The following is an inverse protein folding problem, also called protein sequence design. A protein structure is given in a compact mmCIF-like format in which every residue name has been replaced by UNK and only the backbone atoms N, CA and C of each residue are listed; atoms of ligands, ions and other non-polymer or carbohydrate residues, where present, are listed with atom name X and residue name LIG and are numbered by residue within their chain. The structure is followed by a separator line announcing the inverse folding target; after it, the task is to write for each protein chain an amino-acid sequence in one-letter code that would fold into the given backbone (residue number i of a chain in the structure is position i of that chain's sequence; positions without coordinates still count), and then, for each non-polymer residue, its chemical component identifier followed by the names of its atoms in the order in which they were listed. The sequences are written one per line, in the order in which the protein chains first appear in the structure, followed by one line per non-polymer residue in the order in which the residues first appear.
data_IF_114498327278
#
_entry.id   IF_114498327278
#
_cell.length_a   1.000
_cell.length_b   1.000
_cell.length_c   1.000
_cell.angle_alpha   90.00
_cell.angle_beta   90.00
_cell.angle_gamma   90.00
#
_symmetry.space_group_name_H-M   'P 1'
#
loop_
_entity.id
_entity.type
_entity.pdbx_description
1 polymer ?
#
# COMPACT_ATOMS: atom_id res chain seq x y z
N UNK A 1 -1.79 11.55 -9.27
CA UNK A 1 -1.34 10.53 -9.06
C UNK A 1 -0.11 10.81 -8.26
N UNK A 2 0.07 9.77 -7.18
CA UNK A 2 1.50 9.43 -6.40
C UNK A 2 2.64 8.89 -6.61
N UNK A 3 3.63 9.51 -6.94
CA UNK A 3 4.95 8.12 -7.04
C UNK A 3 5.74 8.08 -5.84
N UNK A 4 6.64 7.17 -5.53
CA UNK A 4 7.34 7.19 -4.42
C UNK A 4 8.48 8.36 -4.07
N UNK A 5 8.41 9.22 -5.67
CA UNK A 5 9.52 10.18 -5.27
C UNK A 5 8.52 11.27 -4.66
N UNK A 6 7.56 11.45 -4.95
CA UNK A 6 6.60 12.99 -3.95
C UNK A 6 6.36 12.44 -2.30
N UNK A 7 6.41 10.95 -2.09
CA UNK A 7 6.55 10.74 -0.84
C UNK A 7 7.87 11.26 -0.20
N UNK A 8 9.18 10.43 -1.08
CA UNK A 8 10.16 10.29 -0.52
C UNK A 8 10.53 12.26 -1.08
N UNK A 9 10.70 12.45 -1.87
CA UNK A 9 10.49 14.37 -1.75
C UNK A 9 9.91 15.40 -0.43
N UNK A 10 9.20 14.81 0.01
CA UNK A 10 8.52 15.49 1.47
C UNK A 10 9.28 14.61 2.22
N UNK A 11 9.53 13.49 2.54
CA UNK A 11 10.29 12.97 3.64
C UNK A 11 11.49 12.96 3.85
N UNK A 12 12.61 13.56 2.75
CA UNK A 12 13.86 14.04 2.36
C UNK A 12 14.07 15.48 3.00
N UNK A 13 12.73 16.62 2.28
CA UNK A 13 12.90 17.78 2.65
C UNK A 13 13.34 18.18 3.90
N UNK A 14 14.38 19.72 4.20
CA UNK A 14 14.54 20.27 5.19
C UNK A 14 13.77 20.80 6.20
N UNK A 15 12.15 21.41 5.38
CA UNK A 15 11.03 21.37 6.05
C UNK A 15 10.00 20.26 6.01
N UNK A 16 10.74 18.91 5.94
CA UNK A 16 9.96 17.64 5.71
C UNK A 16 8.56 17.83 7.02
N UNK A 17 7.19 17.74 6.56
CA UNK A 17 6.25 17.57 7.52
C UNK A 17 5.57 16.11 7.54
N UNK A 18 4.55 15.77 8.73
CA UNK A 18 4.19 14.67 8.53
C UNK A 18 2.70 14.42 7.91
N UNK A 19 2.61 13.33 6.73
CA UNK A 19 1.87 13.87 5.74
C UNK A 19 0.90 12.62 5.46
N UNK A 20 -0.32 12.54 5.29
CA UNK A 20 -0.69 11.31 5.19
C UNK A 20 -1.12 11.38 3.18
N UNK A 21 -0.90 9.83 3.00
CA UNK A 21 -1.03 9.31 1.13
C UNK A 21 -1.93 8.25 1.33
N UNK A 22 -2.86 8.79 0.11
CA UNK A 22 -4.03 7.74 0.64
C UNK A 22 -4.27 7.73 -1.31
N UNK A 23 -3.53 6.61 -1.53
CA UNK A 23 -3.11 6.12 -3.21
C UNK A 23 -4.78 4.92 -3.31
N UNK A 24 -5.53 5.40 -3.69
CA UNK A 24 -6.59 4.70 -4.34
C UNK A 24 -6.26 3.50 -5.32
N UNK A 25 -7.10 3.02 -6.13
CA UNK A 25 -6.98 1.77 -6.92
C UNK A 25 -6.16 2.43 -8.37
N UNK A 26 -6.43 2.78 -9.16
CA UNK A 26 -6.13 3.91 -10.45
C UNK A 26 -4.96 4.75 -10.14
N UNK A 27 -4.35 4.58 -8.86
CA UNK A 27 -2.40 5.39 -8.18
C UNK A 27 -2.02 4.14 -8.62
N UNK A 28 -0.43 4.93 -9.68
CA UNK A 28 0.63 4.35 -9.98
C UNK A 28 1.34 3.49 -9.03
N UNK A 29 1.46 3.82 -7.76
CA UNK A 29 2.09 2.99 -6.86
C UNK A 29 1.25 2.26 -6.40
N UNK A 30 -0.40 2.30 -6.49
CA UNK A 30 -0.99 0.98 -5.61
C UNK A 30 -0.83 0.02 -6.79
N UNK A 31 -0.78 0.47 -8.37
CA UNK A 31 -0.31 -0.75 -9.41
C UNK A 31 0.65 -1.29 -9.27
N UNK A 32 1.96 -0.49 -9.32
CA UNK A 32 3.11 -1.42 -8.27
C UNK A 32 2.97 -2.47 -7.20
N UNK A 33 2.49 -1.81 -6.04
CA UNK A 33 2.63 -2.57 -4.99
C UNK A 33 1.52 -3.95 -4.99
N UNK A 34 0.52 -3.88 -5.70
CA UNK A 34 -0.15 -4.82 -6.02
C UNK A 34 0.64 -6.03 -6.75
N UNK A 35 1.79 -5.73 -7.47
CA UNK A 35 2.74 -6.15 -8.26
C UNK A 35 3.36 -7.75 -6.96
N UNK A 36 3.57 -7.06 -5.84
CA UNK A 36 4.59 -7.63 -5.43
C UNK A 36 4.01 -9.12 -4.88
N UNK A 37 5.00 -9.97 -4.86
CA UNK A 37 4.72 -11.65 -4.29
C UNK A 37 4.30 -11.81 -2.91
N UNK A 38 4.56 -10.44 -1.72
CA UNK A 38 3.96 -10.26 -0.08
C UNK A 38 2.84 -9.75 -0.49
N UNK A 39 2.70 -9.13 -1.34
CA UNK A 39 1.36 -8.50 -1.22
C UNK A 39 0.30 -9.40 -1.39
N UNK A 40 0.51 -9.74 -2.77
CA UNK A 40 -0.58 -11.31 -3.84
C UNK A 40 -0.75 -12.27 -2.48
N UNK A 41 0.65 -12.91 -1.94
CA UNK A 41 0.52 -13.54 -1.06
C UNK A 41 -0.72 -13.80 0.24
N UNK A 42 -0.44 -12.34 0.67
CA UNK A 42 -1.04 -11.88 1.63
C UNK A 42 -2.61 -11.64 1.19
N UNK A 43 -2.95 -11.01 0.07
CA UNK A 43 -3.99 -10.85 -0.51
C UNK A 43 -4.72 -12.00 -0.43
N UNK A 44 -4.04 -13.41 -1.40
CA UNK A 44 -4.57 -15.00 -1.33
C UNK A 44 -4.98 -15.27 -0.03
N UNK A 45 -4.62 -15.16 1.05
CA UNK A 45 -4.54 -15.47 2.25
C UNK A 45 -5.63 -15.10 2.91
N UNK A 46 -6.28 -13.89 2.33
CA UNK A 46 -7.42 -13.01 2.79
C UNK A 46 -8.77 -13.77 2.02
N UNK A 47 -8.46 -13.85 1.12
CA UNK A 47 -9.61 -14.66 0.08
C UNK A 47 -9.64 -15.98 0.11
N UNK A 48 -8.27 -16.58 0.81
CA UNK A 48 -8.80 -18.12 1.42
C UNK A 48 -9.32 -18.33 2.56
N UNK A 49 -9.22 -17.46 3.44
CA UNK A 49 -9.61 -17.30 4.73
C UNK A 49 -11.10 -16.84 4.83
N UNK A 50 -11.88 -16.20 3.71
CA UNK A 50 -13.41 -15.47 2.97
C UNK A 50 -14.02 -17.01 3.21
N UNK A 51 -13.26 -17.69 2.09
CA UNK A 51 -13.65 -19.08 1.50
C UNK A 51 -14.09 -19.92 2.45
N UNK A 52 -12.88 -20.12 3.25
CA UNK A 52 -13.12 -21.12 4.55
C UNK A 52 -14.14 -20.59 5.44
N UNK A 53 -14.25 -18.96 5.70
CA UNK A 53 -15.17 -18.59 6.52
C UNK A 53 -16.62 -17.43 6.28
N UNK A 54 -16.98 -17.76 5.03
CA UNK A 54 -18.28 -16.83 4.58
C UNK A 54 -18.81 -16.29 5.02
N UNK A 55 -19.47 -17.20 6.70
CA UNK A 55 -20.39 -16.95 6.72
C UNK A 55 -20.13 -15.41 8.12
N UNK A 56 -18.69 -16.04 8.32
CA UNK A 56 -17.83 -14.77 9.97
C UNK A 56 -17.91 -13.56 8.60
N UNK A 57 -17.36 -13.56 7.71
CA UNK A 57 -16.91 -12.53 6.98
C UNK A 57 -18.63 -12.25 6.51
N UNK A 58 -19.65 -12.22 5.89
CA UNK A 58 -20.52 -12.08 6.01
C UNK A 58 -21.20 -11.18 7.15
N UNK A 59 -20.95 -11.25 8.33
CA UNK A 59 -21.05 -10.70 9.68
C UNK A 59 -20.47 -9.92 10.21
N UNK A 60 -19.29 -10.10 10.17
CA UNK A 60 -17.95 -9.29 11.41
C UNK A 60 -17.14 -8.35 9.87
N UNK A 61 -17.01 -8.42 8.68
CA UNK A 61 -15.99 -7.95 8.03
C UNK A 61 -16.62 -7.21 7.31
N UNK A 62 -17.48 -6.51 7.53
CA UNK A 62 -18.45 -5.51 6.88
C UNK A 62 -17.51 -3.90 6.81
N UNK A 63 -17.23 -3.63 5.70
CA UNK A 63 -16.62 -2.23 5.54
C UNK A 63 -17.77 -0.98 6.34
N UNK A 64 -16.93 -0.43 7.36
CA UNK A 64 -17.45 0.89 7.99
C UNK A 64 -17.47 1.82 7.32
N UNK A 65 -19.28 2.58 7.03
CA UNK A 65 -19.15 3.30 6.33
C UNK A 65 -18.37 4.81 7.02
N UNK A 66 -17.99 5.05 8.69
CA UNK A 66 -17.75 6.16 9.31
C UNK A 66 -15.76 5.65 9.06
N UNK A 67 -15.28 4.77 9.46
CA UNK A 67 -13.93 4.56 8.90
C UNK A 67 -13.29 5.39 8.38
N UNK A 68 -11.83 5.95 7.87
CA UNK A 68 -11.01 6.69 7.02
C UNK A 68 -9.67 6.50 7.80
N UNK A 69 -9.24 6.15 6.80
CA UNK A 69 -7.59 6.53 6.85
C UNK A 69 -6.87 8.00 7.62
N UNK A 70 -5.58 7.39 8.70
CA UNK A 70 -5.79 8.35 8.99
C UNK A 70 -4.12 8.42 9.31
N UNK A 71 -3.71 9.65 9.82
CA UNK A 71 -1.86 9.72 10.63
C UNK A 71 -1.89 8.97 11.99
N UNK A 72 -2.26 7.62 12.10
CA UNK A 72 -1.74 6.89 13.34
C UNK A 72 -0.61 5.89 13.35
N UNK A 73 0.22 5.66 14.04
CA UNK A 73 1.15 4.73 14.27
C UNK A 73 1.03 3.97 15.58
N UNK A 74 0.51 2.95 15.92
CA UNK A 74 -0.02 1.76 14.92
C UNK A 74 -1.10 2.03 14.52
N UNK A 75 -1.30 1.54 13.23
CA UNK A 75 -2.63 2.28 12.63
C UNK A 75 -4.18 2.23 13.30
N UNK A 76 -4.91 3.21 12.80
CA UNK A 76 -6.07 2.98 13.77
C UNK A 76 -7.02 2.51 12.08
N UNK A 77 -7.21 1.48 12.24
CA UNK A 77 -7.75 0.71 10.51
C UNK A 77 -9.68 0.79 11.26
N UNK A 78 -10.09 0.01 10.19
CA UNK A 78 -11.31 -0.24 10.20
C UNK A 78 -12.15 -1.29 11.24
N UNK A 79 -12.37 -1.19 11.96
CA UNK A 79 -12.91 -1.89 13.01
C UNK A 79 -12.94 -3.49 13.14
N UNK A 80 -13.82 -3.50 11.50
CA UNK A 80 -14.22 -4.76 11.00
C UNK A 80 -13.58 -5.54 10.11
N UNK A 81 -12.32 -4.95 10.16
CA UNK A 81 -10.90 -5.36 9.10
C UNK A 81 -10.46 -6.71 9.65
N UNK A 82 -10.33 -7.29 8.60
CA UNK A 82 -9.33 -9.08 8.84
C UNK A 82 -7.96 -8.17 8.73
N UNK A 83 -6.96 -8.37 9.74
CA UNK A 83 -5.48 -7.96 9.67
C UNK A 83 -4.40 -8.60 9.45
N UNK A 84 -4.03 -8.44 8.21
CA UNK A 84 -2.78 -9.57 8.17
C UNK A 84 -1.81 -8.45 8.50
N UNK A 85 -0.46 -8.65 8.99
CA UNK A 85 1.02 -8.09 8.90
C UNK A 85 2.01 -8.84 8.12
N UNK A 86 2.51 -8.23 7.33
CA UNK A 86 3.14 -8.67 6.37
C UNK A 86 4.99 -8.56 6.30
N UNK A 87 5.60 -8.98 7.16
CA UNK A 87 7.11 -8.83 7.31
C UNK A 87 7.93 -8.45 6.28
N UNK A 88 8.56 -7.65 6.36
CA UNK A 88 10.02 -7.39 5.17
C UNK A 88 10.30 -8.31 4.29
N UNK A 89 10.00 -7.97 2.62
CA UNK A 89 10.30 -8.20 1.91
C UNK A 89 11.69 -8.27 1.88
N UNK A 90 12.33 -9.91 0.79
CA UNK A 90 13.84 -9.75 0.43
C UNK A 90 14.15 -8.64 -0.22
N UNK A 91 15.40 -8.01 0.01
CA UNK A 91 16.24 -6.79 -0.56
C UNK A 91 15.41 -5.45 -0.22
N UNK A 92 15.13 -5.39 1.22
CA UNK A 92 15.24 -4.52 2.26
C UNK A 92 16.11 -4.34 3.13
N UNK A 93 17.12 -5.08 2.91
CA UNK A 93 18.17 -5.06 4.21
C UNK A 93 18.55 -3.75 4.04
N UNK A 94 19.30 -3.17 4.95
CA UNK A 94 19.79 -2.37 5.56
C UNK A 94 20.53 -1.40 4.23
N UNK A 95 21.40 -2.36 3.64
CA UNK A 95 22.50 -1.85 3.24
C UNK A 95 21.63 -1.79 1.76
N UNK A 96 21.01 -2.77 0.89
CA UNK A 96 20.35 -2.18 -0.41
C UNK A 96 19.78 -1.42 -0.25
N UNK A 97 18.88 -1.11 1.26
CA UNK A 97 18.14 0.35 1.51
C UNK A 97 18.84 1.45 1.16
N UNK A 98 19.59 1.83 2.25
CA UNK A 98 20.90 2.89 1.96
C UNK A 98 21.02 2.88 0.90
N UNK A 99 21.75 2.35 -0.24
CA UNK A 99 22.13 2.29 -1.78
C UNK A 99 21.20 3.23 -2.48
N UNK A 100 19.94 2.27 -1.97
CA UNK A 100 19.18 3.35 -3.10
C UNK A 100 18.61 4.36 -2.76
N UNK A 101 18.46 5.25 -1.47
CA UNK A 101 18.08 5.78 -1.00
C UNK A 101 19.80 6.83 -0.76
N UNK A 102 20.62 6.70 -0.54
CA UNK A 102 21.74 7.60 -1.44
C UNK A 102 21.49 8.08 -2.53
N UNK A 103 20.96 6.76 -3.41
CA UNK A 103 20.98 7.39 -4.85
C UNK A 103 20.19 7.81 -5.67
N UNK A 104 18.94 8.32 -4.74
CA UNK A 104 17.84 8.43 -4.76
C UNK A 104 18.25 10.28 -4.56
N UNK A 105 18.60 10.35 -3.44
CA UNK A 105 19.24 12.06 -2.58
C UNK A 105 20.55 12.72 -3.81
N UNK A 106 21.54 12.02 -4.06
CA UNK A 106 22.68 12.40 -4.74
C UNK A 106 21.72 12.92 -6.32
N UNK A 107 21.38 11.88 -6.91
CA UNK A 107 20.39 12.93 -8.18
C UNK A 107 19.31 13.96 -7.94
N UNK A 108 18.88 13.78 -6.83
CA UNK A 108 18.33 15.08 -6.61
C UNK A 108 18.97 16.30 -6.55
N UNK A 109 20.35 16.40 -6.09
CA UNK A 109 21.27 16.72 -5.51
C UNK A 109 21.89 17.58 -6.97
N UNK A 110 22.39 16.84 -7.53
CA UNK A 110 22.79 16.24 -8.80
C UNK A 110 22.24 17.09 -10.17
N UNK A 111 20.49 17.07 -9.67
CA UNK A 111 19.62 17.68 -10.97
C UNK A 111 19.21 19.16 -10.47
N UNK A 112 19.83 19.45 -9.50
CA UNK A 112 19.94 21.24 -9.35
C UNK A 112 20.95 21.94 -9.73
N UNK A 113 22.17 21.34 -10.10
CA UNK A 113 23.25 21.10 -10.81
C UNK A 113 23.53 21.37 -12.23
N UNK A 114 22.98 19.84 -12.82
CA UNK A 114 22.86 19.67 -14.27
C UNK A 114 21.38 18.72 -14.56
N UNK A 115 20.54 18.93 -15.59
CA UNK A 115 19.65 18.30 -15.98
C UNK A 115 19.95 16.53 -16.02
N UNK A 116 19.76 16.25 -14.71
CA UNK A 116 20.31 14.74 -14.55
C UNK A 116 19.10 13.69 -14.35
N UNK A 117 18.48 13.00 -14.87
CA UNK A 117 17.14 12.34 -14.43
C UNK A 117 17.30 12.09 -13.20
N UNK A 118 15.95 11.91 -12.43
CA UNK A 118 15.58 11.59 -11.16
C UNK A 118 15.86 9.93 -11.07
N UNK A 119 16.76 9.28 -10.33
CA UNK A 119 16.95 7.87 -10.23
C UNK A 119 16.33 7.15 -9.55
N UNK A 120 14.32 6.45 -9.73
CA UNK A 120 13.79 5.76 -9.00
C UNK A 120 14.31 4.14 -9.14
N UNK A 121 14.87 3.66 -8.39
CA UNK A 121 15.20 2.57 -8.57
C UNK A 121 13.77 1.34 -8.09
N UNK A 122 13.66 -0.07 -8.76
CA UNK A 122 12.90 -0.52 -7.84
C UNK A 122 13.07 -0.96 -6.84
N UNK A 123 14.52 -0.40 -5.91
CA UNK A 123 14.37 -0.99 -4.37
C UNK A 123 13.69 0.37 -3.66
N UNK A 124 13.85 1.64 -3.99
CA UNK A 124 13.27 2.63 -3.69
C UNK A 124 11.65 2.35 -3.02
N UNK A 125 11.17 1.27 -4.03
CA UNK A 125 9.71 1.51 -3.97
C UNK A 125 9.63 0.47 -2.74
N UNK A 126 10.40 -0.48 -2.50
CA UNK A 126 10.52 -1.75 -1.74
C UNK A 126 11.15 -1.01 -0.17
N UNK A 127 11.92 -0.63 -0.45
CA UNK A 127 13.09 -0.29 1.00
C UNK A 127 11.96 0.89 1.91
N UNK A 128 11.32 1.92 1.21
CA UNK A 128 10.18 2.91 1.71
C UNK A 128 8.89 2.13 2.10
N UNK A 129 8.80 0.78 1.83
CA UNK A 129 7.83 -0.01 2.49
C UNK A 129 8.65 -1.02 3.01
N UNK A 130 9.39 -0.91 4.31
CA UNK A 130 10.06 -1.74 4.93
C UNK A 130 9.24 -2.86 5.90
N UNK A 131 7.75 -2.81 5.88
CA UNK A 131 6.55 -3.78 6.46
C UNK A 131 5.57 -2.88 6.65
N UNK A 132 4.26 -3.78 6.28
CA UNK A 132 3.37 -3.32 6.17
C UNK A 132 1.89 -4.01 6.58
N UNK A 133 0.96 -3.57 6.75
CA UNK A 133 -0.49 -3.90 7.37
C UNK A 133 -1.20 -4.50 5.86
N UNK A 134 -2.04 -5.29 6.31
CA UNK A 134 -3.17 -5.77 4.86
C UNK A 134 -4.55 -5.91 5.88
N UNK A 135 -5.28 -5.04 5.76
CA UNK A 135 -6.67 -4.45 6.20
C UNK A 135 -7.93 -4.79 4.77
N UNK A 136 -8.48 -5.54 5.78
CA UNK A 136 -9.33 -6.27 4.33
C UNK A 136 -10.92 -6.21 4.82
N UNK A 137 -11.85 -6.20 4.61
CA UNK A 137 -13.31 -5.69 4.53
C UNK A 137 -14.29 -6.61 3.24
N UNK A 138 -15.47 -6.04 3.56
CA UNK A 138 -16.22 -6.51 2.16
C UNK A 138 -17.57 -5.38 2.29
N UNK A 139 -17.28 -4.93 1.39
CA UNK A 139 -18.97 -4.24 1.16
C UNK A 139 -20.53 -5.06 0.70
N UNK A 140 -20.17 -6.94 0.13
CA UNK A 140 -21.22 -7.58 0.08
C UNK A 140 -20.86 -8.67 0.10
N UNK A 141 -21.27 -10.07 0.82
CA UNK A 141 -20.60 -11.28 0.36
C UNK A 141 -21.82 -12.57 0.42
N UNK A 142 -22.08 -12.96 -0.97
CA UNK A 142 -23.19 -13.92 -1.20
C UNK A 142 -22.34 -15.41 -1.05
N UNK A 143 -22.23 -16.25 -0.29
CA UNK A 143 -21.50 -17.59 0.37
C UNK A 143 -22.24 -18.71 -0.39
N UNK A 144 -23.68 -18.97 -0.91
CA UNK A 144 -23.96 -19.05 -1.43
C UNK A 144 -23.81 -19.40 -3.21
N UNK A 145 -23.70 -18.31 -3.90
CA UNK A 145 -22.43 -17.90 -5.08
C UNK A 145 -21.17 -18.10 -5.36
N UNK A 146 -20.64 -17.90 -4.13
CA UNK A 146 -19.39 -17.52 -3.95
C UNK A 146 -18.62 -16.77 -3.80
N UNK A 147 -19.62 -15.34 -4.08
CA UNK A 147 -19.48 -14.27 -5.07
C UNK A 147 -19.04 -12.68 -3.60
N UNK A 148 -18.15 -12.16 -3.39
CA UNK A 148 -17.96 -11.09 -2.90
C UNK A 148 -16.83 -9.51 -3.60
N UNK A 149 -16.91 -8.77 -2.45
CA UNK A 149 -16.03 -7.34 -2.89
C UNK A 149 -15.26 -7.36 -1.96
N UNK A 150 -14.16 -7.26 -2.36
CA UNK A 150 -13.55 -7.38 -0.95
C UNK A 150 -12.71 -5.93 -1.57
N UNK A 151 -12.49 -5.32 0.02
CA UNK A 151 -12.21 -3.87 0.30
C UNK A 151 -10.59 -4.02 0.69
N UNK A 152 -9.38 -4.03 -0.06
CA UNK A 152 -8.07 -3.67 0.73
C UNK A 152 -7.85 -2.66 1.11
N UNK A 153 -6.99 -2.21 2.31
CA UNK A 153 -6.08 -1.51 2.35
C UNK A 153 -5.10 -2.00 2.92
N UNK A 154 -4.13 -1.27 2.46
CA UNK A 154 -2.87 -1.80 2.75
C UNK A 154 -1.98 -0.35 3.25
N UNK A 155 -1.04 -1.00 4.78
CA UNK A 155 -0.56 0.47 5.24
C UNK A 155 0.80 0.23 5.55
N UNK A 156 1.53 1.50 5.67
CA UNK A 156 2.90 1.65 6.06
C UNK A 156 3.17 3.05 6.57
N UNK A 157 4.01 3.28 7.51
CA UNK A 157 4.72 4.29 8.25
C UNK A 157 6.01 4.40 7.58
N UNK A 158 6.69 5.43 7.23
CA UNK A 158 7.99 5.62 6.84
C UNK A 158 8.76 6.70 7.67
N UNK A 159 9.48 6.37 8.19
CA UNK A 159 10.01 7.30 9.43
C UNK A 159 11.31 6.80 9.09
N UNK A 160 12.20 8.60 10.31
CA UNK A 160 13.69 8.13 10.36
C UNK A 160 14.34 6.53 11.01
N UNK A 161 13.40 5.82 11.89
CA UNK A 161 13.67 4.86 12.56
C UNK A 161 13.88 3.49 11.35
N UNK A 162 12.82 3.66 10.21
CA UNK A 162 12.89 2.85 8.90
C UNK A 162 14.44 3.25 8.24
N UNK A 163 14.81 3.64 8.54
CA UNK A 163 16.69 4.07 8.37
C UNK A 163 17.35 3.88 9.21
N UNK A 164 16.92 3.41 10.01
CA UNK A 164 18.14 3.19 10.90
C UNK A 164 19.25 3.98 11.30
N UNK A 165 20.89 3.50 11.44
CA UNK A 165 21.85 4.00 11.58
C UNK A 165 22.02 4.51 10.05
N UNK A 166 21.62 4.39 8.85
CA UNK A 166 21.69 5.50 8.17
C UNK A 166 21.16 6.77 7.83
N UNK A 167 20.24 7.03 8.55
CA UNK A 167 19.55 8.89 8.65
C UNK A 167 20.84 9.63 9.44
N UNK A 168 21.82 9.28 9.59
CA UNK A 168 23.02 10.09 10.00
C UNK A 168 24.08 9.77 9.16
N UNK A 169 23.65 9.70 7.88
CA UNK A 169 24.36 9.33 6.70
C UNK A 169 24.43 10.99 6.10
N UNK A 170 25.91 11.13 6.02
CA UNK A 170 25.78 12.91 5.49
C UNK A 170 24.67 13.24 4.40
N UNK A 171 24.69 12.59 3.54
CA UNK A 171 24.26 12.89 2.06
C UNK A 171 22.43 13.48 2.94
N UNK A 172 22.27 12.84 3.90
CA UNK A 172 21.54 12.95 4.78
C UNK A 172 20.89 14.19 5.76
N UNK A 173 22.14 15.18 5.67
CA UNK A 173 22.06 15.48 6.81
C UNK A 173 21.65 17.04 6.66
N UNK A 174 20.72 17.56 5.95
CA UNK A 174 19.79 18.35 6.08
C UNK A 174 18.66 17.69 5.67
N UNK A 175 18.09 16.68 5.85
CA UNK A 175 16.56 16.01 5.69
C UNK A 175 15.96 15.75 6.85
N UNK A 176 14.83 16.44 6.95
CA UNK A 176 13.52 16.32 7.74
C UNK A 176 13.33 14.72 8.60
N UNK A 177 13.21 14.59 7.52
CA UNK A 177 12.74 12.65 7.84
C UNK A 177 11.23 13.08 8.67
N UNK A 178 10.73 13.41 8.22
CA UNK A 178 9.06 13.59 9.40
C UNK A 178 8.20 12.06 8.80
N UNK A 179 7.32 11.56 10.00
CA UNK A 179 6.68 9.93 9.09
C UNK A 179 5.52 10.50 8.25
N UNK A 180 5.81 9.49 7.09
CA UNK A 180 4.82 9.19 5.75
C UNK A 180 4.12 8.77 6.39
N UNK A 181 2.73 8.88 6.27
CA UNK A 181 1.64 7.65 6.92
C UNK A 181 1.18 6.97 5.52
N UNK A 182 1.32 6.27 5.07
CA UNK A 182 0.93 5.33 3.61
C UNK A 182 -0.08 4.95 3.58
N UNK A 183 -1.43 4.79 2.82
CA UNK A 183 -2.28 4.08 2.70
C UNK A 183 -2.73 3.70 1.29
N UNK A 184 -2.68 2.50 1.00
CA UNK A 184 -3.12 2.06 -0.51
C UNK A 184 -4.80 1.48 -0.57
N UNK A 185 -5.26 2.02 -1.76
CA UNK A 185 -6.72 0.85 -1.18
C UNK A 185 -6.95 0.80 -2.69
N UNK A 186 -7.55 -0.45 -2.95
CA UNK A 186 -8.03 -1.15 -3.58
C UNK A 186 -9.30 -2.01 -4.18
N UNK A 187 -10.25 -2.81 -4.37
CA UNK A 187 -11.09 -3.60 -4.64
C UNK A 187 -10.66 -5.17 -5.05
N UNK A 188 -10.63 -5.93 -4.89
CA UNK A 188 -10.64 -7.55 -5.14
C UNK A 188 -12.15 -8.16 -5.07
N UNK A 189 -12.12 -8.78 -6.14
CA UNK A 189 -13.50 -9.71 -6.53
C UNK A 189 -12.60 -11.38 -6.08
N UNK A 190 -14.11 -12.11 -5.11
CA UNK A 190 -14.03 -13.83 -4.83
C UNK A 190 -14.62 -14.54 -6.10
N UNK A 191 -14.99 -15.27 -6.36
CA UNK A 191 -16.15 -15.72 -7.16
C UNK A 191 -15.63 -15.65 -8.33
N UNK A 192 -16.46 -16.52 -9.26
CA UNK A 192 -16.51 -16.32 -10.88
C UNK A 192 -16.98 -14.93 -10.99
N UNK A 193 -16.50 -13.90 -12.09
CA UNK A 193 -17.18 -12.75 -12.49
C UNK A 193 -18.58 -12.62 -12.11
N UNK A 194 -19.27 -11.97 -12.14
CA UNK A 194 -20.62 -11.94 -12.68
C UNK A 194 -20.82 -12.03 -13.84
N UNK A 195 -21.92 -13.17 -14.47
CA UNK A 195 -21.85 -13.42 -15.49
C UNK A 195 -23.00 -12.26 -15.92
N UNK A 196 -22.35 -11.59 -16.68
CA UNK A 196 -23.14 -10.50 -17.76
C UNK A 196 -24.08 -11.67 -18.66
N UNK A 197 -25.18 -11.87 -17.79
CA UNK A 197 -26.69 -12.34 -18.45
C UNK A 197 -27.00 -10.97 -19.45
N UNK A 198 -26.74 -11.62 -20.82
CA UNK A 198 -27.26 -10.59 -21.82
C UNK A 198 -28.92 -10.71 -21.32
N UNK A 199 -29.05 -9.01 -21.01
CA UNK A 199 -30.70 -9.17 -21.14
C UNK A 199 -31.22 -9.83 -22.51
N UNK A 200 -31.60 -11.36 -22.56
CA UNK A 200 -33.05 -11.41 -23.32
C UNK A 200 -34.03 -10.41 -23.63
N UNK A 201 -33.83 -9.73 -24.68
CA UNK A 201 -35.04 -9.06 -24.98
C UNK A 201 -36.34 -9.59 -24.99
N UNK A 202 -37.59 -9.24 -24.61
CA UNK A 202 -38.83 -9.81 -24.74
C UNK A 202 -38.78 -10.13 -25.80
N UNK A 203 -38.89 -11.69 -25.69
CA UNK A 203 -39.22 -12.30 -27.30
C UNK A 203 -40.84 -12.01 -28.00
N UNK A 204 -40.17 -12.46 -29.58
CA UNK A 204 -41.12 -12.50 -30.97
C UNK A 204 -41.37 -13.76 -31.05
N UNK A 205 -42.85 -14.21 -30.71
CA UNK A 205 -43.53 -14.96 -31.27
C UNK A 205 -43.11 -15.49 -32.65
#
# INVERSE_FOLDING_TARGET
MTTIGDILDEFFSPFSSEKLWIMPENDNYTKIVRQWVPVKTAVNFVKANLVANCATWSAKHKTSATWKPGKTDPPKTDPNAFGRWVASPPGTDPQTCKEAFVKYVASKVAGVVAPIPEIQTRNLYTCSIGSFGIYATVDFVDCAKKAATINIWMYNAMDKQSFGKFADDPVFALCGMKRQYMWWNWKEKWGNPPVVVPKQGPGGW
#
